data_IF_095055172579
#
_entry.id   IF_095055172579
#
_cell.length_a   1.000
_cell.length_b   1.000
_cell.length_c   1.000
_cell.angle_alpha   90.00
_cell.angle_beta   90.00
_cell.angle_gamma   90.00
#
_symmetry.space_group_name_H-M   'P 1'
#
loop_
_entity.id
_entity.type
_entity.pdbx_description
1 polymer ?
#
# COMPACT_ATOMS: atom_id res chain seq x y z
N UNK A 1 5.12 -23.76 -21.85
CA UNK A 1 3.90 -22.62 -22.78
C UNK A 1 2.58 -23.34 -22.10
N UNK A 2 1.71 -22.74 -20.83
CA UNK A 2 0.74 -22.64 -20.95
C UNK A 2 -0.22 -21.54 -20.57
N UNK A 3 -0.88 -21.39 -21.89
CA UNK A 3 -1.85 -20.16 -21.82
C UNK A 3 -2.78 -19.96 -21.02
N UNK A 4 -3.01 -18.93 -20.25
CA UNK A 4 -4.22 -18.52 -19.62
C UNK A 4 -4.97 -17.69 -19.87
N UNK A 5 -6.00 -18.37 -19.87
CA UNK A 5 -6.91 -17.55 -20.42
C UNK A 5 -7.72 -15.96 -20.15
N UNK A 6 -8.04 -15.19 -20.88
CA UNK A 6 -9.08 -13.93 -20.46
C UNK A 6 -10.83 -14.67 -20.17
N UNK A 7 -10.79 -14.67 -19.08
CA UNK A 7 -12.28 -14.42 -18.35
C UNK A 7 -13.35 -13.21 -18.90
N UNK A 8 -13.97 -13.17 -19.93
CA UNK A 8 -14.62 -12.05 -20.03
C UNK A 8 -16.05 -12.86 -19.69
N UNK A 9 -16.58 -12.46 -18.39
CA UNK A 9 -17.92 -13.19 -17.93
C UNK A 9 -19.22 -12.12 -18.51
N UNK A 10 -19.60 -12.69 -19.04
CA UNK A 10 -20.95 -11.78 -19.73
C UNK A 10 -22.23 -11.88 -18.68
N UNK A 11 -22.21 -11.31 -17.75
CA UNK A 11 -24.18 -10.65 -17.45
C UNK A 11 -24.05 -9.72 -16.80
N UNK A 12 -25.08 -9.16 -17.69
CA UNK A 12 -25.67 -7.83 -17.27
C UNK A 12 -26.74 -7.92 -16.74
N UNK A 13 -26.89 -7.41 -15.23
CA UNK A 13 -27.88 -7.33 -14.70
C UNK A 13 -28.30 -6.36 -13.49
N UNK A 14 -28.58 -4.96 -13.93
CA UNK A 14 -29.02 -3.77 -13.05
C UNK A 14 -27.48 -3.25 -12.22
N UNK A 15 -27.65 -1.99 -12.85
CA UNK A 15 -26.19 -0.84 -12.97
C UNK A 15 -26.05 -0.30 -11.45
N UNK A 16 -26.24 -0.70 -10.27
CA UNK A 16 -26.47 -0.02 -8.82
C UNK A 16 -25.69 -0.91 -7.63
N UNK A 17 -25.78 -2.36 -8.21
CA UNK A 17 -25.06 -2.56 -6.76
C UNK A 17 -23.94 -3.64 -6.80
N UNK A 18 -22.64 -2.63 -6.74
CA UNK A 18 -21.18 -3.81 -7.28
C UNK A 18 -19.94 -3.34 -5.66
N UNK A 19 -20.45 -3.57 -4.53
CA UNK A 19 -19.68 -2.75 -3.70
C UNK A 19 -19.12 -4.87 -3.62
N UNK A 20 -18.31 -5.38 -3.72
CA UNK A 20 -17.76 -6.71 -3.69
C UNK A 20 -16.31 -6.77 -3.19
N UNK A 21 -16.29 -7.28 -1.81
CA UNK A 21 -14.96 -7.35 -1.26
C UNK A 21 -14.53 -9.31 -2.02
N UNK A 22 -14.86 -9.29 -2.84
CA UNK A 22 -14.88 -10.61 -3.89
C UNK A 22 -13.72 -11.48 -3.81
N UNK A 23 -12.63 -12.22 -3.34
CA UNK A 23 -11.62 -13.14 -3.97
C UNK A 23 -11.72 -14.16 -4.28
N UNK A 24 -11.42 -14.77 -5.30
CA UNK A 24 -11.92 -15.91 -6.12
C UNK A 24 -10.29 -16.56 -5.73
N UNK A 25 -10.30 -17.64 -4.94
CA UNK A 25 -9.58 -19.06 -5.00
C UNK A 25 -10.13 -20.13 -5.78
N UNK A 26 -9.56 -20.02 -7.11
CA UNK A 26 -9.48 -21.40 -8.13
C UNK A 26 -8.99 -22.55 -7.39
N UNK A 27 -8.50 -23.08 -6.20
CA UNK A 27 -8.00 -24.26 -5.56
C UNK A 27 -9.51 -24.81 -4.79
N UNK A 28 -10.75 -23.94 -4.62
CA UNK A 28 -11.03 -24.33 -3.31
C UNK A 28 -12.58 -23.97 -3.59
N UNK A 29 -13.08 -23.39 -4.94
CA UNK A 29 -14.62 -22.90 -5.04
C UNK A 29 -15.41 -21.71 -4.34
N UNK A 30 -14.82 -21.68 -3.17
CA UNK A 30 -15.47 -21.10 -1.77
C UNK A 30 -14.53 -18.86 -1.99
N UNK A 31 -15.81 -18.14 -2.31
CA UNK A 31 -15.65 -16.98 -2.55
C UNK A 31 -16.32 -16.41 -1.44
N UNK A 32 -15.02 -15.79 -0.18
CA UNK A 32 -15.25 -15.15 0.78
C UNK A 32 -16.52 -13.81 0.22
N UNK A 33 -17.67 -14.18 1.04
CA UNK A 33 -18.58 -13.32 0.91
C UNK A 33 -18.75 -12.74 2.56
N UNK A 34 -18.48 -11.35 2.36
CA UNK A 34 -19.27 -10.65 3.86
C UNK A 34 -20.40 -10.52 3.76
N UNK A 35 -20.50 -10.15 4.98
CA UNK A 35 -22.31 -9.85 4.76
C UNK A 35 -22.54 -8.22 4.61
N UNK A 36 -23.69 -7.61 4.45
CA UNK A 36 -23.99 -6.44 4.17
C UNK A 36 -24.10 -5.50 5.59
N UNK A 37 -23.86 -5.97 6.70
CA UNK A 37 -23.46 -5.42 7.94
C UNK A 37 -22.10 -5.43 8.37
N UNK A 38 -21.56 -5.82 7.49
CA UNK A 38 -20.34 -6.34 8.37
C UNK A 38 -19.34 -4.76 7.80
N UNK A 39 -18.84 -4.30 8.91
CA UNK A 39 -18.06 -3.11 9.45
C UNK A 39 -17.67 -2.49 8.22
N UNK A 40 -16.48 -3.06 7.18
CA UNK A 40 -15.34 -2.81 6.30
C UNK A 40 -16.90 -2.81 5.08
N UNK A 41 -18.18 -3.80 4.91
CA UNK A 41 -19.02 -3.41 3.75
C UNK A 41 -19.40 -2.04 3.90
N UNK A 42 -20.16 -1.76 5.41
CA UNK A 42 -20.96 -0.01 5.56
C UNK A 42 -19.66 0.53 5.36
N UNK A 43 -18.69 0.86 5.66
CA UNK A 43 -17.42 2.09 5.44
C UNK A 43 -17.53 1.89 4.12
N UNK A 44 -16.78 0.81 3.48
CA UNK A 44 -16.79 1.12 1.53
C UNK A 44 -17.83 1.65 0.99
N UNK A 45 -19.21 1.29 1.56
CA UNK A 45 -20.49 1.73 0.87
C UNK A 45 -20.63 3.14 0.87
N UNK A 46 -20.43 3.54 2.48
CA UNK A 46 -20.67 5.44 2.96
C UNK A 46 -19.29 6.09 1.77
N UNK A 47 -17.84 5.23 1.80
CA UNK A 47 -17.12 6.12 1.34
C UNK A 47 -17.36 6.27 -0.42
N UNK A 48 -17.73 5.44 -0.82
CA UNK A 48 -18.16 4.82 -2.47
C UNK A 48 -19.69 5.81 -2.78
N UNK A 49 -20.30 6.01 -1.79
CA UNK A 49 -21.69 6.81 -2.06
C UNK A 49 -21.05 7.95 -2.13
N UNK A 50 -20.00 9.00 -1.59
CA UNK A 50 -19.64 10.02 -1.15
C UNK A 50 -18.53 10.48 -2.50
N UNK A 51 -18.40 9.03 -3.10
CA UNK A 51 -17.50 9.66 -4.72
C UNK A 51 -18.44 9.49 -5.53
N UNK A 52 -19.67 8.94 -5.54
CA UNK A 52 -20.66 8.70 -6.53
C UNK A 52 -20.46 10.16 -7.37
N UNK A 53 -20.78 11.31 -6.68
CA UNK A 53 -20.73 12.82 -7.58
C UNK A 53 -19.47 13.35 -7.76
N UNK A 54 -18.19 12.83 -6.99
CA UNK A 54 -16.77 13.65 -7.80
C UNK A 54 -16.52 13.28 -8.92
N UNK A 55 -15.51 13.90 -9.14
CA UNK A 55 -15.10 14.38 -10.59
C UNK A 55 -13.39 13.82 -10.70
N UNK A 56 -12.97 12.42 -10.86
CA UNK A 56 -11.69 12.19 -11.33
C UNK A 56 -11.48 11.10 -12.03
N UNK A 57 -10.21 10.98 -12.45
CA UNK A 57 -9.39 9.72 -13.40
C UNK A 57 -9.87 8.58 -13.39
N UNK A 58 -10.28 7.90 -14.36
CA UNK A 58 -9.98 6.48 -14.54
C UNK A 58 -10.97 6.03 -13.01
N UNK A 59 -12.21 6.74 -13.10
CA UNK A 59 -13.30 6.50 -12.23
C UNK A 59 -13.29 5.20 -11.68
N UNK A 60 -13.66 4.61 -10.24
CA UNK A 60 -14.38 3.34 -10.08
C UNK A 60 -14.87 3.43 -8.97
N UNK A 61 -15.64 2.15 -8.68
CA UNK A 61 -15.35 1.90 -6.92
C UNK A 61 -13.97 1.70 -6.09
N UNK A 62 -14.10 2.13 -5.08
CA UNK A 62 -13.24 1.23 -4.36
C UNK A 62 -13.35 0.11 -3.50
N UNK A 63 -12.77 -0.66 -3.38
CA UNK A 63 -13.26 -2.41 -3.55
C UNK A 63 -11.91 -2.55 -2.25
N UNK A 64 -12.18 -3.80 -1.40
CA UNK A 64 -11.00 -4.20 -0.60
C UNK A 64 -10.73 -5.55 -0.68
N UNK A 65 -10.02 -6.38 -1.16
CA UNK A 65 -9.69 -7.23 -1.57
C UNK A 65 -8.94 -8.47 -0.92
N UNK A 66 -9.26 -9.17 -0.31
CA UNK A 66 -8.62 -9.98 0.79
C UNK A 66 -7.57 -11.22 -0.25
N UNK A 67 -7.14 -12.11 1.00
CA UNK A 67 -6.25 -13.02 0.13
C UNK A 67 -6.50 -14.32 0.62
N UNK A 68 -6.55 -15.59 0.22
CA UNK A 68 -6.76 -16.85 0.51
C UNK A 68 -8.22 -16.92 0.97
N UNK A 69 -9.04 -16.14 1.13
CA UNK A 69 -10.75 -16.35 1.47
C UNK A 69 -10.74 -15.88 2.90
N UNK A 70 -9.35 -15.30 3.29
CA UNK A 70 -9.73 -15.25 4.81
C UNK A 70 -9.02 -13.05 5.38
N UNK A 71 -10.58 -12.99 5.81
CA UNK A 71 -10.46 -11.48 6.50
C UNK A 71 -9.19 -10.89 6.87
N UNK A 72 -8.10 -11.46 7.52
CA UNK A 72 -7.06 -11.11 8.14
C UNK A 72 -5.63 -11.58 7.22
N UNK A 73 -5.84 -11.46 6.14
CA UNK A 73 -5.09 -12.08 4.76
C UNK A 73 -5.38 -10.93 3.81
N UNK A 74 -4.21 -10.40 3.09
CA UNK A 74 -4.77 -9.18 2.21
C UNK A 74 -5.77 -8.26 2.55
N UNK A 75 -5.96 -7.69 1.76
CA UNK A 75 -7.43 -6.94 2.11
C UNK A 75 -6.72 -5.07 2.21
N UNK A 76 -5.85 -5.48 0.83
CA UNK A 76 -5.69 -3.56 0.18
C UNK A 76 -6.94 -3.15 -0.15
N UNK A 77 -6.72 -1.86 -0.15
CA UNK A 77 -7.91 -0.86 -0.77
C UNK A 77 -7.56 -0.62 -2.53
N UNK A 78 -8.53 -0.93 -3.69
CA UNK A 78 -8.25 -0.88 -5.19
C UNK A 78 -9.20 -0.09 -5.35
N UNK A 79 -8.78 0.81 -6.16
CA UNK A 79 -9.11 1.42 -7.67
C UNK A 79 -8.52 1.44 -8.64
N UNK A 80 -9.21 1.72 -9.99
CA UNK A 80 -8.67 2.07 -11.06
C UNK A 80 -8.10 3.23 -11.32
N UNK A 81 -8.37 4.01 -10.53
CA UNK A 81 -7.08 5.25 -10.52
C UNK A 81 -5.85 5.14 -10.08
N UNK A 82 -5.65 3.88 -9.16
CA UNK A 82 -4.06 3.63 -8.94
C UNK A 82 -3.06 3.13 -10.35
N UNK A 83 -4.11 2.65 -11.67
CA UNK A 83 -3.37 1.59 -12.50
C UNK A 83 -2.70 3.26 -13.30
N UNK A 84 -3.04 4.43 -13.24
CA UNK A 84 -2.46 5.44 -13.53
C UNK A 84 -1.04 5.42 -13.73
N UNK A 85 -0.09 5.83 -14.38
CA UNK A 85 1.24 5.44 -15.07
C UNK A 85 1.63 6.82 -13.86
N UNK A 86 2.55 6.27 -13.24
CA UNK A 86 3.03 7.71 -12.22
C UNK A 86 4.68 7.68 -11.95
N UNK A 87 5.60 6.39 -12.22
CA UNK A 87 7.02 6.19 -11.99
C UNK A 87 7.76 6.76 -13.46
N UNK A 88 7.40 6.84 -14.47
CA UNK A 88 7.84 6.89 -16.19
C UNK A 88 7.34 8.40 -16.14
N UNK A 89 6.24 9.26 -15.73
CA UNK A 89 5.43 10.36 -15.95
C UNK A 89 4.49 11.47 -15.18
N UNK A 90 4.52 10.79 -14.23
CA UNK A 90 3.46 11.66 -12.99
C UNK A 90 1.83 11.51 -13.10
N UNK A 91 1.62 10.70 -14.25
CA UNK A 91 0.63 11.21 -14.46
C UNK A 91 -0.63 11.51 -13.27
N UNK A 92 -0.85 10.35 -12.43
CA UNK A 92 -1.70 10.12 -11.15
C UNK A 92 -1.82 11.12 -10.33
N UNK A 93 -0.63 11.79 -10.09
CA UNK A 93 -0.37 12.48 -9.08
C UNK A 93 -0.82 14.01 -9.57
N UNK A 94 -0.71 14.31 -10.96
CA UNK A 94 -0.84 15.49 -11.99
C UNK A 94 -2.73 15.36 -12.35
N UNK A 95 -3.47 14.00 -11.82
CA UNK A 95 -4.83 14.49 -12.58
C UNK A 95 -5.40 15.00 -11.03
N UNK A 96 -6.48 15.61 -11.47
CA UNK A 96 -7.66 16.38 -10.62
C UNK A 96 -8.94 15.43 -9.90
N UNK A 97 -8.99 15.97 -8.54
CA UNK A 97 -9.91 15.71 -8.06
C UNK A 97 -11.41 16.94 -7.71
N UNK A 98 -12.14 16.37 -8.19
CA UNK A 98 -13.16 17.53 -8.08
C UNK A 98 -12.78 18.79 -9.17
N UNK A 99 -12.23 18.88 -9.14
CA UNK A 99 -11.31 19.87 -11.01
C UNK A 99 -10.09 20.58 -9.92
N UNK A 100 -9.68 20.21 -8.92
CA UNK A 100 -8.51 20.82 -8.29
C UNK A 100 -7.46 20.09 -8.02
N UNK A 101 -5.74 20.65 -8.29
CA UNK A 101 -5.14 19.86 -7.96
C UNK A 101 -4.78 18.54 -6.34
N UNK A 102 -4.38 17.83 -6.76
CA UNK A 102 -3.75 16.70 -5.53
C UNK A 102 -2.80 16.48 -5.01
N UNK A 103 -2.64 16.23 -4.01
CA UNK A 103 -1.12 15.95 -3.28
C UNK A 103 -1.70 14.67 -3.00
N UNK A 104 -0.49 13.15 -2.64
CA UNK A 104 -0.90 12.07 -2.33
C UNK A 104 0.07 12.02 -1.02
N UNK A 105 -0.52 11.16 -0.17
CA UNK A 105 0.09 11.66 1.47
C UNK A 105 0.54 9.74 1.24
N UNK A 106 1.96 9.85 1.78
CA UNK A 106 2.37 8.50 1.63
C UNK A 106 3.33 7.81 2.72
N UNK A 107 3.11 7.00 3.29
CA UNK A 107 3.54 6.17 4.43
C UNK A 107 4.96 5.51 3.70
N UNK A 108 6.22 6.36 4.74
CA UNK A 108 7.22 6.19 4.77
C UNK A 108 7.27 5.04 5.49
N UNK A 109 8.17 4.05 4.44
CA UNK A 109 9.05 2.38 5.07
C UNK A 109 8.14 2.01 5.70
N UNK A 110 6.42 1.94 5.06
CA UNK A 110 5.61 1.52 6.03
C UNK A 110 5.47 0.03 6.21
N UNK A 111 5.96 -0.98 5.26
CA UNK A 111 5.98 -2.52 6.29
C UNK A 111 7.26 -2.35 7.01
N UNK A 112 8.41 -1.84 6.92
CA UNK A 112 9.29 -1.85 7.93
C UNK A 112 9.30 -0.91 9.32
N UNK A 113 8.44 -0.28 9.10
CA UNK A 113 7.90 0.72 10.33
C UNK A 113 6.53 0.02 10.80
N UNK A 114 5.60 -0.57 10.58
CA UNK A 114 4.71 -1.43 11.14
C UNK A 114 5.30 -2.86 11.91
N UNK A 115 6.30 -3.52 11.10
CA UNK A 115 7.36 -4.46 11.76
C UNK A 115 7.99 -3.95 13.12
N UNK A 116 8.55 -2.97 13.08
CA UNK A 116 8.96 -2.30 14.56
C UNK A 116 8.26 -2.20 15.32
N UNK A 117 6.91 -1.24 14.93
CA UNK A 117 5.80 -0.69 15.77
C UNK A 117 4.95 -1.87 16.47
N UNK A 118 4.75 -3.24 15.36
CA UNK A 118 4.04 -4.57 16.79
C UNK A 118 5.00 -4.99 18.14
N UNK A 119 6.75 -4.15 17.51
CA UNK A 119 7.19 -4.06 18.71
C UNK A 119 7.39 -3.38 19.97
N UNK A 120 6.18 -2.61 19.57
CA UNK A 120 6.40 -0.81 20.33
C UNK A 120 7.41 -0.20 20.27
N UNK A 121 8.01 -0.33 18.73
CA UNK A 121 9.56 0.99 18.38
C UNK A 121 9.42 1.55 16.99
N UNK A 122 9.31 2.41 17.28
CA UNK A 122 10.12 3.56 16.12
C UNK A 122 10.95 3.35 15.25
N UNK A 123 10.63 2.93 14.19
CA UNK A 123 11.52 3.12 13.08
C UNK A 123 12.11 4.27 12.82
N UNK A 124 13.42 4.89 12.51
CA UNK A 124 14.38 5.95 11.62
C UNK A 124 13.69 6.43 10.90
N UNK A 125 13.43 8.06 10.41
CA UNK A 125 12.46 8.26 9.57
C UNK A 125 13.29 8.32 7.87
N UNK A 126 13.95 7.81 7.69
CA UNK A 126 14.86 7.27 6.73
C UNK A 126 15.71 5.94 6.42
N UNK A 127 15.03 5.09 7.16
CA UNK A 127 15.34 3.55 7.03
C UNK A 127 16.13 3.18 6.12
N UNK A 128 15.27 2.86 5.06
CA UNK A 128 16.25 2.46 4.22
C UNK A 128 17.61 3.20 3.89
N UNK A 129 17.65 4.24 3.60
CA UNK A 129 18.39 4.86 3.46
C UNK A 129 20.30 5.12 4.57
N UNK A 130 18.88 4.69 5.81
CA UNK A 130 20.33 4.61 6.87
C UNK A 130 20.98 3.33 7.06
N UNK A 131 20.15 2.47 6.71
CA UNK A 131 21.02 0.96 6.47
C UNK A 131 21.63 0.78 4.83
N UNK A 132 21.22 1.83 3.80
CA UNK A 132 22.33 1.96 2.91
C UNK A 132 23.61 2.81 3.22
N UNK A 133 23.40 3.78 4.28
CA UNK A 133 24.77 4.40 4.80
C UNK A 133 25.79 3.41 5.69
N UNK A 134 25.03 2.48 6.29
CA UNK A 134 25.91 1.67 7.31
C UNK A 134 26.48 0.31 6.52
N UNK A 135 25.85 -0.06 5.50
CA UNK A 135 25.97 -1.27 4.72
C UNK A 135 26.94 -0.68 3.38
N UNK A 136 27.02 0.26 3.03
CA UNK A 136 28.11 1.02 2.11
C UNK A 136 27.30 0.60 0.91
N UNK A 137 26.36 0.64 0.60
CA UNK A 137 25.05 0.58 -0.58
C UNK A 137 24.16 1.44 -0.89
N UNK A 138 23.46 1.15 -2.16
CA UNK A 138 22.37 2.37 -2.62
C UNK A 138 21.36 1.85 -1.91
N UNK A 139 20.12 2.92 -1.18
CA UNK A 139 18.98 2.78 -0.41
C UNK A 139 17.90 1.74 -1.27
N UNK A 140 18.47 1.76 -2.85
CA UNK A 140 17.26 1.09 -3.78
C UNK A 140 17.48 -0.37 -3.51
N UNK A 141 18.95 -0.80 -3.03
CA UNK A 141 19.35 -2.17 -2.80
C UNK A 141 18.74 -2.33 -2.06
N UNK A 142 18.73 -1.46 -0.82
CA UNK A 142 18.10 -2.56 0.41
C UNK A 142 16.47 -2.45 0.43
N UNK A 143 15.79 -1.50 -0.45
CA UNK A 143 14.54 -1.34 -0.48
C UNK A 143 14.24 -3.08 -1.37
N UNK A 144 14.67 -2.81 -2.34
CA UNK A 144 14.90 -4.35 -3.09
C UNK A 144 14.98 -5.14 -2.28
N UNK A 145 15.91 -5.58 -1.37
CA UNK A 145 16.46 -6.88 -0.69
C UNK A 145 15.29 -7.14 0.11
N UNK A 146 15.00 -5.77 1.28
CA UNK A 146 13.92 -5.78 2.19
C UNK A 146 12.43 -6.22 1.88
N UNK A 147 12.19 -5.83 0.34
CA UNK A 147 10.56 -6.11 0.14
C UNK A 147 10.59 -7.28 -0.28
N UNK A 148 11.57 -7.83 -0.95
CA UNK A 148 11.06 -9.16 -0.94
C UNK A 148 11.65 -10.15 0.47
N UNK A 149 12.00 -9.79 0.79
CA UNK A 149 12.12 -10.50 2.61
C UNK A 149 11.28 -10.26 3.06
N UNK A 150 10.20 -9.47 3.00
CA UNK A 150 8.72 -9.33 3.81
C UNK A 150 8.04 -10.55 2.99
N UNK A 151 7.47 -10.28 1.71
CA UNK A 151 7.34 -11.56 1.08
C UNK A 151 7.58 -13.07 1.05
N UNK A 152 8.43 -13.25 1.26
CA UNK A 152 9.51 -14.58 1.27
C UNK A 152 9.08 -15.85 2.45
N UNK A 153 9.33 -16.74 2.09
CA UNK A 153 8.73 -17.90 3.19
C UNK A 153 9.65 -18.20 3.83
N UNK A 154 11.27 -17.91 2.90
CA UNK A 154 12.67 -18.02 3.82
C UNK A 154 13.45 -16.98 3.10
N UNK A 155 14.90 -17.46 3.53
CA UNK A 155 15.87 -16.87 3.16
C UNK A 155 16.12 -17.13 1.40
N UNK A 156 15.80 -17.74 1.14
CA UNK A 156 15.98 -18.32 -0.62
C UNK A 156 15.33 -16.73 -1.72
N UNK A 157 15.84 -15.99 -1.27
CA UNK A 157 15.45 -14.69 -2.47
C UNK A 157 15.60 -14.74 -3.78
N UNK A 158 14.87 -14.58 -4.56
CA UNK A 158 15.43 -14.56 -6.09
C UNK A 158 16.17 -13.17 -6.11
N UNK A 159 17.74 -12.73 -6.52
CA UNK A 159 18.02 -12.03 -6.84
C UNK A 159 18.78 -11.91 -8.56
N UNK A 160 18.23 -12.43 -9.09
CA UNK A 160 18.28 -12.49 -10.46
C UNK A 160 18.32 -11.31 -11.00
N UNK A 161 19.00 -10.88 -12.06
CA UNK A 161 18.71 -9.44 -13.17
C UNK A 161 17.12 -9.95 -14.16
N UNK A 162 16.54 -11.13 -14.64
CA UNK A 162 15.48 -11.35 -15.22
C UNK A 162 14.30 -10.81 -14.45
N UNK A 163 14.11 -10.80 -13.15
CA UNK A 163 13.15 -10.96 -12.55
C UNK A 163 13.10 -9.13 -11.66
N UNK A 164 14.13 -8.61 -11.95
CA UNK A 164 13.90 -6.81 -11.74
C UNK A 164 13.41 -6.53 -13.08
N UNK A 165 13.84 -7.12 -14.27
CA UNK A 165 13.48 -5.97 -15.73
C UNK A 165 12.32 -6.23 -16.00
N UNK A 166 11.91 -7.46 -15.62
CA UNK A 166 10.63 -7.37 -15.89
C UNK A 166 9.28 -6.51 -14.86
N UNK A 167 9.79 -6.27 -13.96
CA UNK A 167 9.19 -5.12 -12.77
C UNK A 167 9.60 -3.91 -13.26
N UNK A 168 10.65 -3.25 -14.62
CA UNK A 168 10.89 -2.18 -15.14
C UNK A 168 12.18 -1.97 -13.78
N UNK A 169 12.58 -2.65 -12.85
CA UNK A 169 13.74 -2.13 -11.83
C UNK A 169 14.74 -2.07 -12.49
N UNK A 170 15.60 -0.75 -12.61
CA UNK A 170 17.22 -1.26 -12.84
C UNK A 170 18.14 -2.33 -12.61
N UNK A 171 19.01 -2.43 -13.27
CA UNK A 171 19.66 -3.47 -12.77
C UNK A 171 20.94 -3.25 -11.46
N UNK A 172 20.97 -2.15 -11.24
CA UNK A 172 22.19 -1.63 -10.22
C UNK A 172 21.47 -1.25 -9.00
N UNK A 173 20.14 -1.53 -8.95
CA UNK A 173 19.61 -1.80 -7.86
C UNK A 173 19.19 -3.18 -7.24
N UNK A 174 19.90 -4.19 -7.93
CA UNK A 174 19.90 -5.27 -7.33
C UNK A 174 20.87 -5.53 -6.63
N UNK A 175 20.91 -5.83 -5.25
CA UNK A 175 21.99 -6.37 -4.02
C UNK A 175 22.79 -7.50 -5.43
N UNK A 176 23.96 -7.16 -4.74
CA UNK A 176 25.22 -8.10 -5.31
C UNK A 176 25.42 -9.01 -3.83
N UNK A 177 26.09 -10.17 -3.94
CA UNK A 177 26.14 -11.04 -2.49
C UNK A 177 26.59 -10.34 -1.68
N UNK A 178 28.21 -9.38 -1.44
CA UNK A 178 28.42 -8.10 -0.87
C UNK A 178 27.35 -7.63 -0.58
N UNK A 179 26.84 -6.81 -0.77
CA UNK A 179 25.57 -6.13 -0.07
C UNK A 179 24.53 -7.03 0.16
N UNK A 180 24.36 -7.68 0.33
CA UNK A 180 23.32 -8.55 0.46
C UNK A 180 23.45 -8.72 2.01
N UNK A 181 24.96 -9.29 2.15
CA UNK A 181 25.65 -9.66 3.30
C UNK A 181 25.83 -8.41 4.58
N UNK A 182 26.04 -7.56 3.88
CA UNK A 182 26.05 -6.01 4.65
C UNK A 182 24.77 -5.63 4.98
N UNK A 183 24.26 -5.82 4.02
CA UNK A 183 22.38 -4.97 4.54
C UNK A 183 21.91 -6.28 5.66
N UNK A 184 21.92 -7.42 5.68
CA UNK A 184 21.64 -8.23 5.98
C UNK A 184 22.28 -8.44 7.73
N UNK A 185 23.56 -7.90 7.95
CA UNK A 185 24.83 -7.62 9.02
C UNK A 185 24.34 -6.78 10.04
N UNK A 186 23.81 -4.93 9.22
CA UNK A 186 23.44 -4.45 9.68
C UNK A 186 21.80 -4.12 10.80
N UNK A 187 20.98 -5.17 9.59
CA UNK A 187 19.78 -5.25 9.81
C UNK A 187 19.68 -6.09 11.69
N UNK A 188 20.65 -7.21 11.36
CA UNK A 188 20.65 -8.34 12.52
C UNK A 188 20.73 -7.76 13.79
N UNK A 189 22.03 -6.55 13.52
CA UNK A 189 22.69 -6.03 14.75
C UNK A 189 21.93 -5.02 15.33
N UNK A 190 21.33 -3.98 14.32
CA UNK A 190 20.98 -2.50 14.72
C UNK A 190 19.02 -2.70 15.03
N UNK A 191 18.75 -3.73 13.88
CA UNK A 191 17.20 -3.94 13.96
C UNK A 191 16.82 -5.33 14.29
N UNK A 192 17.14 -6.03 15.13
CA UNK A 192 17.30 -7.55 15.77
C UNK A 192 15.63 -8.37 15.43
N UNK A 193 14.43 -7.08 16.06
CA UNK A 193 13.15 -7.21 16.07
C UNK A 193 12.74 -7.62 14.60
N UNK A 194 13.09 -6.15 14.02
CA UNK A 194 12.91 -6.64 12.53
C UNK A 194 13.27 -7.73 11.97
N UNK A 195 14.57 -8.00 12.27
CA UNK A 195 15.17 -9.10 11.46
C UNK A 195 14.40 -10.12 11.65
N UNK A 196 13.96 -10.52 12.42
CA UNK A 196 13.27 -11.95 13.44
C UNK A 196 11.85 -11.95 12.35
N UNK A 197 11.58 -11.03 12.41
CA UNK A 197 9.94 -10.86 11.22
C UNK A 197 9.81 -10.53 10.21
N UNK A 198 11.69 -10.78 9.18
CA UNK A 198 11.81 -11.13 8.11
C UNK A 198 12.04 -12.58 7.64
N UNK A 199 11.99 -12.73 6.54
CA UNK A 199 11.81 -14.04 5.68
C UNK A 199 10.63 -15.17 6.25
N UNK A 200 9.17 -15.19 6.81
CA UNK A 200 8.17 -15.70 7.36
C UNK A 200 7.31 -15.92 6.39
N UNK A 201 6.84 -16.62 6.21
CA UNK A 201 5.81 -17.02 5.02
C UNK A 201 4.28 -16.28 5.88
N UNK A 202 3.84 -15.68 4.88
CA UNK A 202 2.67 -14.94 5.21
C UNK A 202 2.76 -13.36 5.59
N UNK A 203 4.24 -12.80 6.27
CA UNK A 203 4.32 -11.78 7.06
C UNK A 203 3.62 -10.86 5.63
N UNK A 204 4.09 -10.74 4.31
CA UNK A 204 3.62 -9.38 3.67
C UNK A 204 2.18 -9.18 3.51
N UNK A 205 1.54 -10.16 3.53
CA UNK A 205 -0.02 -10.83 3.27
C UNK A 205 -0.53 -9.79 4.49
N UNK A 206 0.07 -10.73 5.94
CA UNK A 206 -0.72 -9.69 7.30
C UNK A 206 -0.17 -8.00 7.20
N UNK A 207 0.40 -7.67 6.85
CA UNK A 207 0.96 -6.44 6.83
C UNK A 207 0.13 -5.61 5.62
N UNK A 208 -0.09 -6.42 4.23
CA UNK A 208 -1.09 -5.60 3.77
C UNK A 208 -3.09 -5.50 4.21
N UNK A 209 -2.97 -6.58 5.09
CA UNK A 209 -3.78 -6.19 5.48
C UNK A 209 -4.34 -4.95 6.98
N UNK A 210 -2.92 -4.94 7.54
CA UNK A 210 -3.14 -3.55 8.66
C UNK A 210 -3.02 -2.52 7.50
N UNK A 211 -2.39 -2.22 6.41
CA UNK A 211 -2.05 -1.49 5.27
C UNK A 211 -3.80 -0.88 4.72
N UNK A 212 -4.62 -1.79 5.01
CA UNK A 212 -5.81 -2.20 3.71
C UNK A 212 -6.87 -1.15 5.05
N UNK A 213 -6.67 -1.79 6.48
CA UNK A 213 -7.19 -1.50 7.73
C UNK A 213 -6.95 0.30 7.87
N UNK A 214 -5.93 1.09 8.04
CA UNK A 214 -5.46 2.05 8.42
C UNK A 214 -5.84 2.73 6.98
N UNK A 215 -5.18 2.54 6.07
CA UNK A 215 -6.77 3.07 4.95
C UNK A 215 -7.99 3.54 4.90
N UNK A 216 -8.37 2.37 4.92
CA UNK A 216 -10.52 2.41 4.88
C UNK A 216 -10.92 3.02 6.72
N UNK A 217 -9.96 3.16 7.39
CA UNK A 217 -10.15 3.49 8.39
C UNK A 217 -10.09 5.80 8.85
N UNK A 218 -9.00 5.51 7.44
CA UNK A 218 -8.30 7.48 7.23
C UNK A 218 -8.91 8.13 6.38
N UNK A 219 -9.76 7.12 5.60
CA UNK A 219 -10.83 7.65 4.76
C UNK A 219 -11.77 7.98 5.13
N UNK A 220 -12.89 6.52 5.82
CA UNK A 220 -13.85 6.64 6.89
C UNK A 220 -13.92 8.08 7.82
N UNK A 221 -12.71 8.10 8.21
CA UNK A 221 -12.73 9.77 8.96
C UNK A 221 -12.75 10.66 7.95
N UNK A 222 -12.19 10.69 6.68
CA UNK A 222 -12.05 11.89 6.18
C UNK A 222 -13.48 12.01 5.57
N UNK A 223 -14.35 11.12 5.06
CA UNK A 223 -15.55 11.05 4.55
C UNK A 223 -16.82 11.70 5.89
N UNK A 224 -16.35 11.29 6.74
CA UNK A 224 -17.39 12.09 7.56
C UNK A 224 -16.85 13.29 8.27
N UNK A 225 -15.93 13.99 7.31
CA UNK A 225 -15.21 15.42 7.35
C UNK A 225 -15.73 16.30 5.83
N UNK A 226 -16.23 15.33 5.39
CA UNK A 226 -17.11 15.62 3.98
C UNK A 226 -15.80 15.61 2.91
N UNK A 227 -14.28 15.22 3.44
CA UNK A 227 -13.43 15.21 2.43
C UNK A 227 -13.27 13.93 2.18
N UNK A 228 -13.58 14.25 0.58
CA UNK A 228 -13.49 13.26 -0.31
C UNK A 228 -11.83 12.33 -0.58
N UNK A 229 -11.19 11.46 -0.33
CA UNK A 229 -9.65 10.61 -1.11
C UNK A 229 -10.23 9.35 -1.69
N UNK A 230 -8.90 8.90 -2.57
CA UNK A 230 -8.74 7.43 -2.98
C UNK A 230 -7.54 7.10 -2.48
N UNK A 231 -7.19 5.90 -2.24
CA UNK A 231 -6.37 5.26 -1.96
C UNK A 231 -5.57 5.04 -3.28
N UNK A 232 -4.28 4.46 -2.78
CA UNK A 232 -3.20 4.43 -3.93
C UNK A 232 -2.07 3.66 -2.91
N UNK A 233 -2.25 2.14 -3.28
CA UNK A 233 -1.42 1.48 -2.48
C UNK A 233 -1.19 1.55 -1.23
N UNK A 234 0.11 2.22 0.07
CA UNK A 234 -0.09 2.41 0.92
C UNK A 234 0.24 3.60 1.66
N UNK A 235 -0.54 4.75 0.03
CA UNK A 235 -0.37 6.55 0.46
C UNK A 235 -2.14 6.38 -0.17
N UNK A 236 -2.66 7.88 0.58
CA UNK A 236 -3.58 8.56 0.15
C UNK A 236 -3.82 10.10 -0.60
N UNK A 237 -4.48 9.77 -2.21
CA UNK A 237 -4.42 11.06 -2.56
C UNK A 237 -5.71 11.56 -2.25
N UNK A 238 -5.53 13.54 -1.97
CA UNK A 238 -6.73 14.07 -1.53
C UNK A 238 -6.36 15.31 -2.42
N UNK A 239 -7.46 16.29 -2.31
CA UNK A 239 -7.27 17.35 -3.01
C UNK A 239 -5.95 18.46 -2.22
N UNK A 240 -5.27 19.13 -2.61
CA UNK A 240 -4.24 19.70 -1.80
C UNK A 240 -4.64 20.66 -0.45
N UNK A 241 -5.65 21.23 -0.61
CA UNK A 241 -6.17 22.24 0.16
C UNK A 241 -6.30 21.01 1.73
N UNK A 242 -6.46 19.75 1.49
CA UNK A 242 -7.05 18.88 2.83
C UNK A 242 -5.48 18.11 2.95
N UNK A 243 -4.37 18.23 2.78
CA UNK A 243 -3.12 17.64 2.72
C UNK A 243 -2.88 17.11 4.49
N UNK A 244 -3.16 18.28 5.53
CA UNK A 244 -3.04 17.93 6.71
C UNK A 244 -3.77 17.24 7.31
N UNK A 245 -5.41 17.30 6.81
CA UNK A 245 -6.37 16.27 7.14
C UNK A 245 -5.97 15.12 6.63
N UNK A 246 -5.79 14.77 5.52
CA UNK A 246 -5.24 14.03 5.44
C UNK A 246 -4.22 13.19 6.05
N UNK A 247 -3.20 13.38 6.44
CA UNK A 247 -2.00 13.45 6.82
C UNK A 247 -2.58 12.82 8.47
N UNK A 248 -3.41 13.77 9.26
CA UNK A 248 -3.89 13.53 10.56
C UNK A 248 -4.74 12.45 10.70
N UNK A 249 -5.61 12.24 9.55
CA UNK A 249 -5.92 10.89 9.83
C UNK A 249 -5.88 9.46 9.41
N UNK A 250 -4.30 9.56 8.49
CA UNK A 250 -3.47 8.43 8.20
C UNK A 250 -2.74 8.26 9.65
N UNK A 251 -2.25 9.32 10.04
CA UNK A 251 -1.10 9.03 11.72
C UNK A 251 -2.04 8.52 12.45
N UNK A 252 -3.21 8.86 12.89
CA UNK A 252 -4.16 8.52 13.32
C UNK A 252 -4.34 7.03 13.28
N UNK A 253 -4.89 6.33 12.50
CA UNK A 253 -5.38 5.78 12.11
C UNK A 253 -4.13 4.45 12.18
N UNK A 254 -3.25 4.75 11.65
CA UNK A 254 -1.93 3.94 11.82
C UNK A 254 -1.28 3.57 13.54
N UNK A 255 -1.69 4.83 14.16
CA UNK A 255 -1.46 4.62 15.81
C UNK A 255 -2.51 3.32 16.34
N UNK A 256 -3.87 3.97 16.19
CA UNK A 256 -4.78 3.13 16.22
C UNK A 256 -4.72 1.48 15.82
N UNK A 257 -4.25 1.39 14.54
CA UNK A 257 -4.14 -0.19 14.22
C UNK A 257 -3.00 -0.81 14.63
N UNK A 258 -2.22 -0.36 14.83
CA UNK A 258 -1.01 -0.97 15.51
C UNK A 258 -0.44 -0.83 16.89
N UNK A 259 -1.57 -0.12 17.43
CA UNK A 259 -1.19 0.15 19.19
C UNK A 259 -0.44 0.94 19.68
N UNK A 260 -0.20 1.96 18.92
CA UNK A 260 1.13 2.81 19.38
C UNK A 260 0.95 4.02 20.14
N UNK A 261 1.38 4.72 20.36
CA UNK A 261 1.24 6.22 20.89
C UNK A 261 2.57 7.05 19.76
N UNK A 262 3.15 6.59 19.16
CA UNK A 262 3.94 7.63 18.07
C UNK A 262 3.64 7.67 16.79
N UNK A 263 3.79 8.46 15.75
CA UNK A 263 3.24 8.83 14.40
C UNK A 263 4.09 8.14 14.03
N UNK A 264 3.67 7.31 12.78
CA UNK A 264 4.27 7.42 10.87
C UNK A 264 5.62 8.13 10.91
N UNK A 265 6.13 7.69 9.78
CA UNK A 265 6.61 8.54 9.14
C UNK A 265 5.93 9.36 7.54
N UNK A 266 5.50 10.22 7.33
CA UNK A 266 4.90 10.40 6.24
C UNK A 266 5.58 11.51 5.26
N UNK A 267 5.52 11.13 3.64
CA UNK A 267 6.20 11.81 2.69
C UNK A 267 4.72 12.31 1.81
N UNK A 268 5.10 13.70 1.44
CA UNK A 268 4.14 14.11 0.88
C UNK A 268 4.42 14.76 -0.74
N UNK A 269 3.78 13.47 -2.03
CA UNK A 269 4.09 13.79 -3.14
C UNK A 269 2.90 15.19 -3.02
N UNK A 270 3.49 15.91 -4.38
CA UNK A 270 2.71 17.37 -5.04
C UNK A 270 2.47 17.26 -6.08
N UNK A 271 1.64 17.69 -6.45
CA UNK A 271 0.90 18.09 -8.42
C UNK A 271 2.26 18.52 -8.58
N UNK A 272 2.42 18.78 -10.05
CA UNK A 272 3.33 19.38 -10.74
C UNK A 272 2.59 21.14 -11.05
N UNK A 273 1.44 20.89 -11.17
CA UNK A 273 0.38 22.12 -11.78
C UNK A 273 -0.26 22.80 -10.35
N UNK A 274 0.40 22.04 -9.18
CA UNK A 274 0.71 22.94 -7.81
C UNK A 274 1.22 24.61 -8.07
N UNK A 275 0.19 25.58 -7.82
CA UNK A 275 0.73 27.37 -7.85
C UNK A 275 1.96 27.64 -6.74
N UNK A 276 2.07 26.66 -5.86
CA UNK A 276 3.60 26.96 -5.10
C UNK A 276 3.39 25.50 -4.55
N UNK A 277 4.56 24.70 -4.07
CA UNK A 277 4.77 23.84 -3.21
C UNK A 277 5.60 24.12 -1.92
N UNK A 278 5.04 23.56 -0.86
CA UNK A 278 5.69 23.70 0.27
C UNK A 278 6.63 23.66 0.81
#
# INVERSE_FOLDING_TARGET
MKRKLIVVNPKKESETERYYANTFNIENEQTLILPKTHPDIVRLRRINEALQKATFAFKSPITRVYSNNDVIQGGRLYCAFQRLPDRRARIRINTLLNGLPCVEVDLSCNHPAMLMALNGLQIPRDWYSYVASKANCNRNKVKFLVTRMIGAEDRSIDLRPSTAKKNGIPITDIPSICDREQIEYVISTEFPQLNKSLCKGGIGVFLQNLEGEILLNAMDALVNQEILSLPVHDSLCVQYIFEKEAKDAIEKSWMDVLGVDFKPWIKVDYSDHLPSKP
#
